data_IF_346148953368
#
_entry.id   IF_346148953368
#
_cell.length_a   1.000
_cell.length_b   1.000
_cell.length_c   1.000
_cell.angle_alpha   90.00
_cell.angle_beta   90.00
_cell.angle_gamma   90.00
#
_symmetry.space_group_name_H-M   'P 1'
#
loop_
_entity.id
_entity.type
_entity.pdbx_description
1 polymer ?
#
# COMPACT_ATOMS: atom_id res chain seq x y z
N UNK A 1 -4.17 10.00 11.91
CA UNK A 1 -2.97 9.97 10.95
C UNK A 1 -2.85 11.02 9.87
N UNK A 2 -1.60 12.01 10.29
CA UNK A 2 -0.93 12.84 10.13
C UNK A 2 -0.90 13.08 8.41
N UNK A 3 -1.67 13.63 7.26
CA UNK A 3 -1.53 13.65 5.75
C UNK A 3 0.42 13.53 5.31
N UNK A 4 0.56 12.91 4.76
CA UNK A 4 1.56 13.59 4.18
C UNK A 4 1.07 14.03 2.51
N UNK A 5 1.18 15.30 2.54
CA UNK A 5 0.61 16.05 1.86
C UNK A 5 -0.74 15.63 0.99
N UNK A 6 -1.38 14.97 1.75
CA UNK A 6 -3.12 14.45 1.54
C UNK A 6 -3.28 13.24 1.27
N UNK A 7 -1.94 12.32 1.13
CA UNK A 7 -1.69 11.21 0.97
C UNK A 7 -2.10 10.01 2.83
N UNK A 8 -2.66 9.31 2.66
CA UNK A 8 -2.73 7.82 3.57
C UNK A 8 -2.19 6.56 3.34
N UNK A 9 -1.41 6.71 4.19
CA UNK A 9 -0.41 5.18 3.99
C UNK A 9 -1.09 3.99 5.26
N UNK A 10 -1.84 3.38 4.86
CA UNK A 10 -1.84 2.38 5.80
C UNK A 10 -2.05 0.70 5.55
N UNK A 11 -1.62 -0.11 6.54
CA UNK A 11 -1.71 -1.61 6.37
C UNK A 11 -3.11 -2.05 6.92
N UNK A 12 -3.57 -2.82 5.73
CA UNK A 12 -4.64 -3.48 6.02
C UNK A 12 -4.62 -4.57 5.94
N UNK A 13 -5.77 -5.71 6.94
CA UNK A 13 -5.21 -7.08 7.04
C UNK A 13 -6.60 -7.30 5.47
N UNK A 14 -6.37 -8.48 4.91
CA UNK A 14 -7.48 -8.64 3.51
C UNK A 14 -8.58 -9.37 3.74
N UNK A 15 -8.83 -10.01 5.33
CA UNK A 15 -9.76 -10.77 5.69
C UNK A 15 -11.24 -10.13 6.10
N UNK A 16 -10.86 -8.67 6.58
CA UNK A 16 -11.65 -7.64 6.92
C UNK A 16 -11.36 -6.31 6.89
N UNK A 17 -10.34 -5.94 6.12
CA UNK A 17 -10.20 -4.45 5.51
C UNK A 17 -9.93 -3.51 6.94
N UNK A 18 -9.28 -4.17 7.81
CA UNK A 18 -9.20 -4.03 9.12
C UNK A 18 -7.64 -3.11 9.08
N UNK A 19 -8.00 -1.53 9.27
CA UNK A 19 -6.39 -1.44 9.53
C UNK A 19 -5.56 -1.67 10.88
N UNK A 20 -4.38 -1.98 10.61
CA UNK A 20 -3.59 -2.32 11.76
C UNK A 20 -3.01 -1.13 12.35
N UNK A 21 -3.01 -1.60 13.48
CA UNK A 21 -2.57 -0.14 14.28
C UNK A 21 -1.05 -0.34 14.42
N UNK A 22 -0.52 1.00 14.03
CA UNK A 22 0.93 1.11 13.85
C UNK A 22 1.29 1.93 15.05
N UNK A 23 2.64 1.46 15.20
CA UNK A 23 3.23 2.29 16.54
C UNK A 23 4.65 2.70 16.12
N UNK A 24 5.25 3.94 16.41
CA UNK A 24 6.49 4.67 16.24
C UNK A 24 6.31 4.97 14.95
N UNK A 25 5.43 5.62 14.47
CA UNK A 25 5.50 6.31 13.25
C UNK A 25 6.27 7.73 13.02
N UNK A 26 6.98 7.11 11.96
CA UNK A 26 7.67 8.64 11.69
C UNK A 26 7.12 8.86 10.22
N UNK A 27 7.00 10.82 10.03
CA UNK A 27 6.52 10.84 8.58
C UNK A 27 7.59 12.12 8.41
N UNK A 28 8.20 11.80 7.40
CA UNK A 28 9.52 12.03 6.27
C UNK A 28 9.02 12.90 4.99
N UNK A 29 10.03 13.68 4.48
CA UNK A 29 9.40 14.21 2.85
C UNK A 29 9.73 12.76 1.90
N UNK A 30 8.35 12.50 1.71
CA UNK A 30 8.11 11.22 0.84
C UNK A 30 8.60 10.03 1.37
N UNK A 31 8.36 9.70 2.79
CA UNK A 31 8.64 8.28 3.14
C UNK A 31 7.71 8.20 4.82
N UNK A 32 7.20 7.49 4.95
CA UNK A 32 6.62 6.88 6.53
C UNK A 32 7.13 5.50 6.19
N UNK A 33 7.51 5.46 8.07
CA UNK A 33 8.48 4.47 8.41
C UNK A 33 7.40 4.13 9.71
N UNK A 34 7.06 2.88 9.90
CA UNK A 34 6.25 2.25 10.76
C UNK A 34 6.11 1.00 11.37
N UNK A 35 6.05 0.93 12.29
CA UNK A 35 6.53 -0.92 13.38
C UNK A 35 4.71 -1.08 13.38
N UNK A 36 4.12 -2.44 12.97
CA UNK A 36 3.30 -3.14 13.45
C UNK A 36 3.54 -4.71 14.60
N UNK A 37 2.25 -4.56 15.53
CA UNK A 37 2.71 -5.93 15.87
C UNK A 37 1.93 -7.20 15.10
N UNK A 38 3.18 -8.19 15.12
CA UNK A 38 2.82 -9.36 14.40
C UNK A 38 1.30 -9.96 14.76
N UNK A 39 0.46 -10.21 14.16
CA UNK A 39 -0.67 -10.87 14.58
C UNK A 39 -0.12 -12.21 15.30
N UNK A 40 -1.49 -12.97 15.84
CA UNK A 40 -1.06 -13.64 16.67
C UNK A 40 -1.50 -15.17 15.77
N UNK A 41 -2.61 -14.96 14.57
CA UNK A 41 -2.59 -15.63 13.82
C UNK A 41 -2.37 -15.90 12.48
N UNK A 42 -1.71 -16.37 11.72
CA UNK A 42 -1.32 -16.30 10.47
C UNK A 42 -2.33 -15.46 9.69
N UNK A 43 -2.12 -14.42 8.56
CA UNK A 43 -3.16 -13.71 7.95
C UNK A 43 -2.26 -12.91 7.69
N UNK A 44 -3.11 -12.57 6.07
CA UNK A 44 -2.67 -11.79 4.58
C UNK A 44 -2.91 -10.80 4.97
N UNK A 45 -2.24 -9.45 4.35
CA UNK A 45 -2.46 -8.35 4.33
C UNK A 45 -1.52 -7.32 3.47
N UNK A 46 -2.63 -6.26 3.07
CA UNK A 46 -2.04 -5.64 1.61
C UNK A 46 -1.56 -4.43 2.63
N UNK A 47 -0.77 -3.08 1.99
CA UNK A 47 -0.51 -1.85 2.26
C UNK A 47 -1.15 -1.18 1.30
N UNK A 48 -1.95 -0.01 1.80
CA UNK A 48 -3.07 0.66 0.90
C UNK A 48 -2.78 2.48 1.22
N UNK A 49 -2.26 3.23 -0.60
CA UNK A 49 -2.03 4.22 -0.22
C UNK A 49 -2.85 5.02 -0.73
N UNK A 50 -4.27 5.65 -0.27
CA UNK A 50 -5.20 6.66 -0.82
C UNK A 50 -4.53 8.37 -0.47
N UNK A 51 -5.39 8.97 -1.62
CA UNK A 51 -5.51 10.33 -1.37
C UNK A 51 -6.84 11.11 -1.55
N UNK A 52 -7.15 11.79 -0.95
CA UNK A 52 -8.33 12.76 -0.38
C UNK A 52 -8.68 14.17 -1.66
N UNK A 53 -7.42 14.45 -2.52
CA UNK A 53 -7.14 15.27 -3.46
C UNK A 53 -6.25 14.60 -4.63
N UNK A 54 -6.36 15.37 -5.82
CA UNK A 54 -5.76 15.12 -6.85
C UNK A 54 -4.31 15.39 -6.20
N UNK A 55 -3.89 14.34 -6.79
CA UNK A 55 -1.86 14.66 -6.57
C UNK A 55 -1.26 14.22 -7.96
N UNK A 56 -0.38 14.93 -8.08
CA UNK A 56 0.36 15.29 -9.45
C UNK A 56 0.46 14.34 -10.05
N UNK A 57 0.35 14.14 -11.55
CA UNK A 57 0.34 13.09 -12.63
C UNK A 57 1.39 11.82 -12.48
N UNK A 58 2.08 12.07 -11.75
CA UNK A 58 3.07 10.62 -11.36
C UNK A 58 3.34 10.55 -9.63
N UNK A 59 3.18 9.60 -9.23
CA UNK A 59 3.17 8.67 -7.91
C UNK A 59 3.55 7.46 -8.02
N UNK A 60 4.43 6.87 -7.39
CA UNK A 60 5.38 5.74 -7.22
C UNK A 60 5.56 5.40 -5.67
N UNK A 61 5.06 4.47 -5.54
CA UNK A 61 5.58 4.01 -4.50
C UNK A 61 6.38 2.67 -4.43
N UNK A 62 7.47 2.48 -3.51
CA UNK A 62 8.44 1.44 -2.72
C UNK A 62 8.05 1.23 -1.59
N UNK A 63 7.76 -0.32 -1.92
CA UNK A 63 7.93 -0.58 0.20
C UNK A 63 9.08 -1.86 0.53
N UNK A 64 9.50 -1.20 1.85
CA UNK A 64 10.83 -2.17 2.04
C UNK A 64 9.90 -2.92 3.81
N UNK A 65 9.86 -4.26 3.89
CA UNK A 65 9.78 -4.77 4.86
C UNK A 65 10.98 -5.65 5.22
N UNK A 66 11.21 -5.32 6.65
CA UNK A 66 12.25 -5.70 7.14
C UNK A 66 13.52 -5.27 6.63
N UNK A 67 13.45 -3.83 6.08
CA UNK A 67 14.74 -3.88 5.02
C UNK A 67 15.27 -3.89 4.12
N UNK A 68 14.06 -5.07 3.59
CA UNK A 68 14.26 -5.61 2.42
C UNK A 68 13.49 -5.25 1.19
N UNK A 69 13.58 -4.63 -0.13
CA UNK A 69 12.49 -4.49 -0.87
C UNK A 69 11.68 -5.93 -1.31
N UNK A 70 10.36 -5.15 -0.90
CA UNK A 70 9.15 -6.55 -1.14
C UNK A 70 8.05 -6.52 -2.29
N UNK A 71 8.14 -5.18 -2.82
CA UNK A 71 6.81 -4.82 -3.73
C UNK A 71 7.34 -4.81 -5.04
N UNK A 72 6.20 -4.82 -6.06
CA UNK A 72 6.12 -4.28 -7.66
C UNK A 72 6.13 -3.17 -7.16
N UNK A 73 6.75 -1.80 -8.50
CA UNK A 73 6.44 -0.58 -8.66
C UNK A 73 5.07 -0.23 -8.92
N UNK A 74 4.34 -0.16 -8.28
CA UNK A 74 2.91 0.74 -8.16
C UNK A 74 3.16 2.07 -9.30
N UNK A 75 2.17 1.85 -10.08
CA UNK A 75 1.85 3.58 -10.68
C UNK A 75 0.66 3.66 -11.06
N UNK A 76 -0.39 4.39 -11.00
CA UNK A 76 -1.61 4.61 -11.61
C UNK A 76 -1.20 5.47 -12.84
N UNK A 77 -1.93 5.19 -13.81
CA UNK A 77 -1.74 6.43 -15.17
C UNK A 77 -2.65 7.67 -14.55
N UNK A 78 -2.39 8.34 -13.59
CA UNK A 78 -2.78 9.48 -13.16
C UNK A 78 -2.37 10.42 -14.17
N UNK A 79 -4.19 10.88 -14.42
CA UNK A 79 -4.46 12.00 -15.37
C UNK A 79 -4.92 13.38 -14.86
N UNK A 80 -4.32 14.45 -14.74
CA UNK A 80 -5.73 15.49 -14.72
C UNK A 80 -6.62 15.28 -15.54
N UNK A 81 -7.89 15.66 -14.93
CA UNK A 81 -9.50 15.28 -15.54
C UNK A 81 -9.97 16.44 -15.27
N UNK A 82 -10.57 17.43 -15.72
CA UNK A 82 -11.48 18.32 -15.50
C UNK A 82 -13.03 18.23 -15.80
N UNK A 83 -13.69 17.73 -15.05
CA UNK A 83 -13.61 18.20 -13.06
C UNK A 83 -12.83 16.76 -13.21
N UNK A 84 -12.46 16.79 -12.16
CA UNK A 84 -11.78 15.78 -11.39
C UNK A 84 -13.16 15.02 -11.00
N UNK A 85 -12.26 13.53 -11.25
CA UNK A 85 -13.20 12.20 -10.82
C UNK A 85 -12.24 11.27 -9.64
N UNK A 86 -13.20 10.14 -9.32
CA UNK A 86 -12.35 9.19 -8.63
C UNK A 86 -11.08 8.83 -8.86
N UNK A 87 -11.08 8.57 -10.52
CA UNK A 87 -10.42 8.40 -10.90
C UNK A 87 -8.60 9.22 -11.08
N UNK A 88 -9.36 10.58 -10.92
CA UNK A 88 -8.15 11.37 -10.72
C UNK A 88 -7.76 11.38 -9.31
N UNK A 89 -8.22 10.90 -8.14
CA UNK A 89 -7.47 9.91 -6.59
C UNK A 89 -6.64 8.97 -6.71
N UNK A 90 -5.88 9.06 -6.12
CA UNK A 90 -5.24 7.70 -5.90
C UNK A 90 -5.67 6.97 -4.99
N UNK A 91 -5.24 5.57 -5.05
CA UNK A 91 -5.63 4.36 -4.50
C UNK A 91 -5.00 3.17 -5.10
N UNK A 92 -3.95 3.40 -4.57
CA UNK A 92 -2.75 1.66 -4.73
C UNK A 92 -2.85 0.85 -2.97
N UNK A 93 -3.31 -0.35 -3.71
CA UNK A 93 -3.26 -1.52 -2.79
C UNK A 93 -2.16 -2.25 -3.25
N UNK A 94 -1.37 -2.68 -2.80
CA UNK A 94 0.70 -2.68 -2.90
C UNK A 94 0.29 -4.20 -2.04
N UNK A 95 0.70 -4.98 -3.33
CA UNK A 95 0.85 -6.47 -2.46
C UNK A 95 1.93 -6.74 -2.68
N UNK A 96 2.64 -7.98 -2.27
CA UNK A 96 4.21 -9.14 -2.55
C UNK A 96 4.35 -8.77 -3.59
N UNK A 97 3.54 -9.53 -4.60
CA UNK A 97 3.45 -9.88 -6.26
C UNK A 97 2.18 -10.07 -6.57
N UNK A 98 2.48 -9.02 -8.10
CA UNK A 98 1.36 -9.06 -8.99
C UNK A 98 1.80 -9.23 -10.11
N UNK A 99 1.33 -10.07 -11.03
CA UNK A 99 1.66 -11.22 -12.47
C UNK A 99 0.52 -10.53 -13.28
N UNK A 100 1.15 -10.12 -14.26
CA UNK A 100 0.22 -10.10 -15.34
C UNK A 100 -0.24 -11.42 -16.34
N UNK A 101 -1.04 -12.29 -16.60
CA UNK A 101 -0.49 -13.09 -17.74
C UNK A 101 -1.43 -12.42 -18.97
N UNK A 102 -1.08 -13.53 -19.91
CA UNK A 102 -1.20 -13.02 -21.19
C UNK A 102 -2.70 -12.62 -21.95
N UNK A 103 -3.30 -13.07 -21.09
CA UNK A 103 -4.87 -12.92 -21.09
C UNK A 103 -5.20 -11.99 -20.38
N UNK A 104 -4.56 -10.89 -19.54
CA UNK A 104 -4.55 -9.98 -19.15
C UNK A 104 -5.36 -9.91 -17.66
N UNK A 105 -5.22 -11.03 -17.27
CA UNK A 105 -5.39 -11.65 -15.53
C UNK A 105 -4.06 -11.16 -15.10
N UNK A 106 -4.91 -10.60 -13.92
CA UNK A 106 -3.80 -10.30 -12.96
C UNK A 106 -4.18 -11.16 -11.60
N UNK A 107 -2.77 -11.89 -11.77
CA UNK A 107 -2.50 -13.00 -10.25
C UNK A 107 -2.13 -11.92 -8.96
N UNK A 108 -2.51 -11.72 -7.95
CA UNK A 108 -2.04 -10.40 -6.67
C UNK A 108 -1.73 -11.42 -5.35
N UNK A 109 -0.72 -11.63 -5.08
CA UNK A 109 -0.32 -12.38 -3.70
C UNK A 109 0.03 -11.16 -2.99
N UNK A 110 -0.86 -11.07 -1.86
CA UNK A 110 -0.99 -10.30 -0.54
C UNK A 110 0.34 -10.71 0.01
N UNK A 111 1.17 -10.15 0.83
CA UNK A 111 1.98 -10.54 2.00
C UNK A 111 1.72 -11.20 2.82
N UNK A 112 1.90 -12.15 4.09
CA UNK A 112 1.13 -13.00 5.01
C UNK A 112 2.23 -12.73 6.10
N UNK A 113 1.25 -12.77 7.49
CA UNK A 113 1.94 -12.62 8.45
C UNK A 113 2.35 -14.30 9.13
N UNK A 114 3.65 -14.61 9.18
CA UNK A 114 3.41 -16.51 9.30
C UNK A 114 4.41 -16.18 10.62
N UNK A 115 4.07 -17.32 11.54
CA UNK A 115 4.85 -17.67 12.78
C UNK A 115 6.21 -18.01 12.02
N UNK A 116 7.23 -17.46 12.66
CA UNK A 116 8.56 -18.03 12.40
C UNK A 116 8.71 -19.39 13.10
N UNK A 117 8.90 -20.39 11.52
CA UNK A 117 8.77 -21.78 12.15
C UNK A 117 10.12 -22.58 12.02
N UNK A 118 10.73 -21.99 13.39
CA UNK A 118 12.43 -21.91 14.02
C UNK A 118 12.34 -23.57 14.66
#
# INVERSE_FOLDING_TARGET
>A
MPSLKDLNCFIELTNGKTQLREFGTIYGDGCVETFVAVPEQPQPFAIRLSSRKFIAPGLAMYVFIDGVYQCNRNRQNLKLRNPPDRKSLVDFVVRQKEERHDDGMIIARDWNFERLDI
#
